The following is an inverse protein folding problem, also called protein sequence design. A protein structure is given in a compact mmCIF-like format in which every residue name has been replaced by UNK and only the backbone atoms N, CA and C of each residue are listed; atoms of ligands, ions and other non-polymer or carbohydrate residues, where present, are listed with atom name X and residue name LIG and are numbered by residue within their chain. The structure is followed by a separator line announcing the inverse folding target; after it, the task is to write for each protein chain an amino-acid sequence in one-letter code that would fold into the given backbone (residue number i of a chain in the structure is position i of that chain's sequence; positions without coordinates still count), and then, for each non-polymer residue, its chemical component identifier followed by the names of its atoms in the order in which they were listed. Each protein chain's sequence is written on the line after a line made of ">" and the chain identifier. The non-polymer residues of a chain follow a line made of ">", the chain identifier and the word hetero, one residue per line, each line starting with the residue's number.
data_IF_830696058758
#
_entry.id   IF_830696058758
#
_cell.length_a   1.000
_cell.length_b   1.000
_cell.length_c   1.000
_cell.angle_alpha   90.00
_cell.angle_beta   90.00
_cell.angle_gamma   90.00
#
_symmetry.space_group_name_H-M   'P 1'
#
loop_
_entity.id
_entity.type
_entity.pdbx_description
1 polymer ?
#
# COMPACT_ATOMS: atom_id res chain seq x y z
N UNK A 1 -9.64 -11.43 5.03
CA UNK A 1 -8.76 -10.09 5.12
C UNK A 1 -7.14 -10.67 5.42
N UNK A 2 -5.51 -9.87 4.57
CA UNK A 2 -5.00 -10.70 5.25
C UNK A 2 -4.12 -9.59 5.86
N UNK A 3 -4.04 -10.05 7.19
CA UNK A 3 -3.54 -9.06 8.11
C UNK A 3 -1.60 -9.05 7.92
N UNK A 4 -1.15 -8.66 7.83
CA UNK A 4 0.46 -7.80 7.70
C UNK A 4 0.72 -7.67 8.86
N UNK A 5 2.04 -8.18 9.60
CA UNK A 5 2.17 -7.25 10.92
C UNK A 5 3.47 -6.31 10.33
N UNK A 6 3.52 -5.05 10.15
CA UNK A 6 4.62 -4.31 10.02
C UNK A 6 5.90 -5.13 10.89
N UNK A 7 6.73 -5.99 10.42
CA UNK A 7 8.12 -5.73 11.17
C UNK A 7 8.54 -4.83 11.27
N UNK A 8 8.65 -3.82 12.53
CA UNK A 8 9.38 -2.82 13.05
C UNK A 8 9.69 -3.32 14.75
N UNK A 9 10.34 -2.72 15.27
CA UNK A 9 10.93 -2.44 16.53
C UNK A 9 9.40 -1.99 17.11
N UNK A 10 9.89 -3.34 18.40
CA UNK A 10 8.40 -2.91 19.43
C UNK A 10 8.23 -1.75 19.90
N UNK A 11 9.00 -0.62 19.65
CA UNK A 11 8.73 0.85 20.09
C UNK A 11 9.96 1.60 18.66
N UNK A 12 8.73 2.48 18.56
CA UNK A 12 9.85 3.85 17.54
C UNK A 12 10.11 4.64 18.52
N UNK A 13 10.43 4.96 19.93
CA UNK A 13 10.85 6.25 20.58
C UNK A 13 10.24 7.37 20.60
N UNK A 14 9.83 7.77 19.53
CA UNK A 14 8.82 8.58 19.49
C UNK A 14 7.84 8.81 18.65
N UNK A 15 6.77 9.70 18.22
CA UNK A 15 5.65 9.72 17.41
C UNK A 15 5.76 10.25 15.54
N UNK A 16 6.77 10.65 15.45
CA UNK A 16 7.31 11.55 14.30
C UNK A 16 8.21 10.06 13.74
N UNK A 17 8.95 9.40 14.29
CA UNK A 17 9.71 8.58 14.04
C UNK A 17 8.79 7.02 13.36
N UNK A 18 8.03 7.08 14.23
CA UNK A 18 6.53 6.09 14.11
C UNK A 18 5.75 6.06 12.80
N UNK A 19 5.78 7.82 12.85
CA UNK A 19 5.27 7.85 11.35
C UNK A 19 5.69 7.93 10.19
N UNK A 20 7.12 8.17 10.24
CA UNK A 20 8.10 8.17 9.03
C UNK A 20 8.28 7.05 8.92
N UNK A 21 8.49 6.15 10.04
CA UNK A 21 8.54 4.50 9.27
C UNK A 21 7.61 3.83 8.50
N UNK A 22 6.26 4.07 9.54
CA UNK A 22 5.03 3.51 9.25
C UNK A 22 4.71 4.00 7.90
N UNK A 23 5.08 5.06 7.37
CA UNK A 23 4.58 5.78 5.73
C UNK A 23 5.57 5.59 4.60
N UNK A 24 6.90 5.52 5.11
CA UNK A 24 7.88 4.61 4.30
C UNK A 24 8.00 3.27 4.02
N UNK A 25 7.10 2.83 4.54
CA UNK A 25 7.30 1.37 4.51
C UNK A 25 5.62 0.93 3.90
N UNK A 26 4.50 1.89 4.23
CA UNK A 26 3.35 1.67 3.37
C UNK A 26 3.12 2.23 2.25
N UNK A 27 4.16 3.29 1.34
CA UNK A 27 4.23 3.54 0.18
C UNK A 27 5.01 2.57 -0.42
N UNK A 28 6.40 1.46 0.42
CA UNK A 28 7.44 1.15 -0.36
C UNK A 28 6.03 -0.67 -0.97
N UNK A 29 5.49 -0.38 0.00
CA UNK A 29 4.81 -1.85 0.00
C UNK A 29 3.76 -2.13 -1.01
N UNK A 30 2.91 -0.77 -1.08
CA UNK A 30 1.59 -0.32 -2.04
C UNK A 30 2.31 -0.51 -3.10
N UNK A 31 3.66 -0.13 -3.50
CA UNK A 31 3.95 0.25 -5.00
C UNK A 31 4.60 -1.06 -5.63
N UNK A 32 5.05 -1.80 -4.65
CA UNK A 32 6.24 -3.34 -4.81
C UNK A 32 5.51 -4.52 -4.48
N UNK A 33 4.51 -4.70 -3.56
CA UNK A 33 4.12 -5.67 -3.17
C UNK A 33 3.24 -6.12 -4.28
N UNK A 34 3.09 -7.47 -4.78
CA UNK A 34 2.15 -7.64 -5.94
C UNK A 34 0.77 -9.00 -5.05
N UNK A 35 -0.23 -8.76 -5.42
CA UNK A 35 -1.41 -9.55 -4.98
C UNK A 35 -2.12 -10.25 -5.50
N UNK A 36 -1.56 -11.79 -5.24
CA UNK A 36 -2.29 -12.68 -6.37
C UNK A 36 -3.70 -12.91 -6.89
N UNK A 37 -4.58 -12.10 -5.83
CA UNK A 37 -5.94 -12.09 -5.91
C UNK A 37 -6.36 -11.26 -6.96
N UNK A 38 -4.89 -10.21 -6.94
CA UNK A 38 -5.54 -8.94 -8.18
C UNK A 38 -4.96 -8.78 -9.10
N UNK A 39 -4.53 -10.12 -9.37
CA UNK A 39 -3.71 -10.53 -10.75
C UNK A 39 -2.51 -10.06 -10.66
N UNK A 40 -1.81 -10.58 -9.59
CA UNK A 40 -0.06 -9.75 -9.61
C UNK A 40 -0.34 -8.53 -9.90
N UNK A 41 -0.80 -7.30 -9.56
CA UNK A 41 -0.74 -6.13 -9.80
C UNK A 41 -0.52 -5.46 -8.34
N UNK A 42 0.21 -4.76 -8.10
CA UNK A 42 0.54 -3.50 -6.54
C UNK A 42 -0.88 -2.98 -6.70
N UNK A 43 -1.01 -2.81 -5.11
CA UNK A 43 -2.53 -2.09 -4.75
C UNK A 43 -2.26 -0.72 -5.70
N UNK A 44 -1.54 -0.07 -5.48
CA UNK A 44 -1.54 1.17 -6.46
C UNK A 44 -1.68 1.38 -8.00
N UNK A 45 -1.51 0.11 -8.43
CA UNK A 45 -1.55 -0.17 -9.85
C UNK A 45 -2.91 -0.61 -10.39
N UNK A 46 -3.50 -1.48 -9.50
CA UNK A 46 -4.95 -1.67 -9.28
C UNK A 46 -5.84 -1.01 -9.04
N UNK A 47 -5.62 0.41 -8.07
CA UNK A 47 -6.21 0.95 -7.96
C UNK A 47 -6.29 2.34 -9.30
N UNK A 48 -5.01 2.62 -9.51
CA UNK A 48 -4.74 3.26 -10.64
C UNK A 48 -5.71 2.90 -12.22
N UNK A 49 -5.47 1.69 -12.21
CA UNK A 49 -6.10 1.24 -13.80
C UNK A 49 -7.49 1.33 -13.38
N UNK A 50 -8.03 1.01 -12.01
CA UNK A 50 -9.52 1.37 -11.47
C UNK A 50 -10.04 2.29 -11.92
N UNK A 51 -9.36 3.33 -11.10
CA UNK A 51 -9.74 4.91 -11.35
C UNK A 51 -9.70 5.54 -12.48
N UNK A 52 -8.89 4.81 -13.16
CA UNK A 52 -8.55 5.32 -14.99
C UNK A 52 -9.80 4.79 -15.80
N UNK A 53 -10.52 3.37 -15.29
CA UNK A 53 -11.38 2.82 -15.85
C UNK A 53 -12.75 3.37 -15.28
N UNK A 54 -12.96 3.70 -14.12
CA UNK A 54 -14.27 4.73 -13.87
C UNK A 54 -14.15 5.62 -14.24
N UNK A 55 -13.40 6.89 -14.76
CA UNK A 55 -13.12 8.05 -15.46
C UNK A 55 -13.56 7.76 -16.97
N UNK A 56 -12.99 6.58 -17.31
CA UNK A 56 -13.58 6.45 -19.02
C UNK A 56 -14.97 6.20 -19.05
N UNK A 57 -15.27 5.44 -17.93
CA UNK A 57 -16.97 5.11 -17.88
C UNK A 57 -17.93 5.93 -17.84
N UNK A 58 -17.36 7.49 -17.25
CA UNK A 58 -17.87 8.49 -16.58
C UNK A 58 -18.15 9.10 -18.24
N UNK A 59 -17.21 9.71 -18.87
CA UNK A 59 -17.21 10.10 -19.84
C UNK A 59 -18.07 9.84 -21.18
#
# INVERSE_FOLDING_TARGET
>A
MKRETLQGTHDYGDADTCRRTVFAWLTRYNTRRRHSANGHLSPNEYERRHHTAKLTLAA
#
